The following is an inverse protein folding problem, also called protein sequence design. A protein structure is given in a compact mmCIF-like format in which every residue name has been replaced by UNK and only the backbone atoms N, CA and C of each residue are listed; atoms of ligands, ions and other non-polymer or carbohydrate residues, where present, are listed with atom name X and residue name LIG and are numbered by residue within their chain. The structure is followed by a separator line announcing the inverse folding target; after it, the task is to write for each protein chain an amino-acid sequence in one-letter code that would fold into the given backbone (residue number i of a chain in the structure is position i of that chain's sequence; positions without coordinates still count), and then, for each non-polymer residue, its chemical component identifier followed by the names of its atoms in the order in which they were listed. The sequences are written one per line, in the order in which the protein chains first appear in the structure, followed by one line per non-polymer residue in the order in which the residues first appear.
data_IF_285016828246
#
_entry.id   IF_285016828246
#
_cell.length_a   1.000
_cell.length_b   1.000
_cell.length_c   1.000
_cell.angle_alpha   90.00
_cell.angle_beta   90.00
_cell.angle_gamma   90.00
#
_symmetry.space_group_name_H-M   'P 1'
#
loop_
_entity.id
_entity.type
_entity.pdbx_description
1 polymer ?
#
# COMPACT_ATOMS: atom_id res chain seq x y z
N UNK A 1 36.11 9.52 14.67
CA UNK A 1 34.87 9.34 15.31
C UNK A 1 33.98 9.76 13.93
N UNK A 2 33.87 8.89 13.19
CA UNK A 2 32.89 9.34 11.63
C UNK A 2 31.27 9.63 13.05
N UNK A 3 31.01 10.56 12.54
CA UNK A 3 28.89 10.74 12.40
C UNK A 3 28.64 10.57 11.59
N UNK A 4 28.68 9.23 11.75
CA UNK A 4 27.27 8.58 10.75
C UNK A 4 26.00 9.17 11.36
N UNK A 5 25.65 10.21 10.88
CA UNK A 5 24.13 10.96 10.80
C UNK A 5 23.50 10.07 10.33
N UNK A 6 22.66 8.76 11.35
CA UNK A 6 21.79 8.06 11.18
C UNK A 6 20.56 9.26 10.73
N UNK A 7 20.18 9.05 9.49
CA UNK A 7 19.16 9.53 8.71
C UNK A 7 17.29 9.02 9.61
N UNK A 8 17.10 10.11 10.45
CA UNK A 8 16.08 10.47 11.83
C UNK A 8 16.88 9.70 12.88
N UNK A 9 16.49 10.63 13.75
CA UNK A 9 16.47 10.46 14.80
C UNK A 9 15.49 9.33 15.74
N UNK A 10 14.30 8.83 14.56
CA UNK A 10 13.78 8.14 14.42
C UNK A 10 13.38 7.26 13.23
N UNK A 11 13.97 5.98 12.98
CA UNK A 11 13.70 5.02 11.83
C UNK A 11 12.79 4.49 12.24
N UNK A 12 11.36 4.96 12.08
CA UNK A 12 9.92 4.87 12.28
C UNK A 12 9.80 4.10 11.01
N UNK A 13 10.13 2.62 11.01
CA UNK A 13 9.11 2.02 9.95
C UNK A 13 10.09 1.52 8.44
N UNK A 14 11.08 2.38 8.26
CA UNK A 14 11.77 1.79 7.14
C UNK A 14 12.51 0.39 7.01
N UNK A 15 12.17 -0.51 6.57
CA UNK A 15 12.94 -1.96 6.89
C UNK A 15 14.07 -1.96 5.91
N UNK A 16 15.26 -1.58 6.80
CA UNK A 16 16.39 -1.88 6.17
C UNK A 16 16.97 -2.64 5.29
N UNK A 17 16.82 -3.53 5.14
CA UNK A 17 16.94 -4.69 4.36
C UNK A 17 16.32 -4.43 2.68
N UNK A 18 15.51 -3.10 2.56
CA UNK A 18 14.60 -2.64 1.43
C UNK A 18 15.98 -1.96 0.64
N UNK A 19 17.30 -1.80 1.39
CA UNK A 19 18.56 -0.95 0.84
C UNK A 19 19.31 -1.94 -0.19
N UNK A 20 18.89 -3.28 0.45
CA UNK A 20 20.09 -5.10 -0.13
C UNK A 20 18.95 -5.15 -1.32
N UNK A 21 18.24 -3.86 -2.02
CA UNK A 21 17.76 -4.29 -3.13
C UNK A 21 17.95 -4.70 -4.57
N UNK A 22 18.01 -5.07 -5.66
CA UNK A 22 18.67 -5.09 -6.96
C UNK A 22 17.58 -5.12 -8.12
N UNK A 23 17.96 -4.34 -8.72
CA UNK A 23 16.83 -4.02 -10.30
C UNK A 23 17.91 -3.48 -11.63
N UNK A 24 17.60 -3.89 -12.67
CA UNK A 24 17.89 -3.63 -13.59
C UNK A 24 17.65 -1.75 -13.87
N UNK A 25 17.14 -1.16 -13.11
CA UNK A 25 16.89 -0.41 -13.36
C UNK A 25 17.55 1.06 -11.65
N UNK A 26 18.04 -0.03 -10.98
CA UNK A 26 18.93 0.98 -9.59
C UNK A 26 20.40 1.40 -10.34
N UNK A 27 20.42 2.42 -10.45
CA UNK A 27 21.56 3.40 -10.64
C UNK A 27 22.76 2.89 -9.62
N UNK A 28 23.62 2.36 -9.20
CA UNK A 28 24.30 2.07 -8.10
C UNK A 28 26.13 3.08 -8.38
N UNK A 29 25.69 4.08 -8.05
CA UNK A 29 26.95 4.99 -7.89
C UNK A 29 28.40 4.45 -7.72
N UNK A 30 29.46 4.93 -8.00
CA UNK A 30 30.84 4.45 -7.70
C UNK A 30 31.16 5.09 -6.49
N UNK A 31 31.09 4.38 -5.42
CA UNK A 31 31.90 4.69 -3.70
C UNK A 31 32.41 6.15 -4.05
N UNK A 32 32.76 6.43 -5.06
CA UNK A 32 34.14 7.69 -4.93
C UNK A 32 32.94 8.85 -5.03
N UNK A 33 31.73 8.98 -5.58
CA UNK A 33 30.69 9.99 -6.17
C UNK A 33 29.61 9.95 -4.41
N UNK A 34 29.44 8.76 -4.08
CA UNK A 34 28.10 8.53 -3.44
C UNK A 34 29.02 9.01 -1.94
N UNK A 35 29.91 8.95 -1.82
CA UNK A 35 30.35 9.35 -0.07
C UNK A 35 30.86 10.28 0.02
N UNK A 36 31.21 11.89 -0.75
CA UNK A 36 31.03 13.08 -0.91
C UNK A 36 29.29 13.78 -1.34
N UNK A 37 28.85 13.05 -2.16
CA UNK A 37 27.54 13.34 -2.17
C UNK A 37 26.52 13.15 -0.70
N UNK A 38 26.75 11.85 -0.29
CA UNK A 38 25.65 11.67 0.90
C UNK A 38 26.31 12.61 2.00
N UNK A 39 27.68 13.14 2.19
CA UNK A 39 27.93 13.94 2.97
C UNK A 39 27.54 15.43 2.84
N UNK A 40 27.79 15.97 1.01
CA UNK A 40 26.83 16.62 1.51
C UNK A 40 25.56 17.23 1.54
N UNK A 41 24.36 16.24 1.10
CA UNK A 41 23.49 15.95 1.71
C UNK A 41 22.98 16.15 3.18
N UNK A 42 24.17 15.16 3.88
CA UNK A 42 23.74 15.23 5.38
C UNK A 42 24.18 16.92 6.08
N UNK A 43 25.17 17.64 5.67
CA UNK A 43 25.53 19.02 5.61
C UNK A 43 24.55 19.78 5.67
N UNK A 44 23.69 20.06 4.24
CA UNK A 44 22.10 20.29 4.25
C UNK A 44 21.38 20.11 4.66
N UNK A 45 20.78 18.43 4.92
CA UNK A 45 20.12 18.35 5.90
C UNK A 45 20.45 18.89 7.80
N UNK A 46 21.89 18.93 8.27
CA UNK A 46 21.82 19.06 8.99
C UNK A 46 21.54 21.13 9.31
N UNK A 47 22.13 21.45 8.32
CA UNK A 47 21.48 23.21 8.60
C UNK A 47 20.06 23.28 8.56
N UNK A 48 19.22 22.90 7.38
CA UNK A 48 18.02 22.62 7.25
C UNK A 48 17.91 22.25 9.05
N UNK A 49 17.50 21.20 9.30
CA UNK A 49 17.30 20.60 10.98
C UNK A 49 17.46 21.65 11.90
N UNK A 50 18.53 22.00 11.81
CA UNK A 50 19.56 23.47 12.95
C UNK A 50 18.26 24.65 12.96
N UNK A 51 18.15 25.51 11.58
CA UNK A 51 17.44 26.31 11.46
C UNK A 51 15.60 26.16 11.41
N UNK A 52 14.87 24.90 11.30
CA UNK A 52 13.59 24.70 11.84
C UNK A 52 13.55 23.89 12.91
N UNK A 53 14.45 23.58 13.79
CA UNK A 53 14.43 23.99 15.20
C UNK A 53 14.60 25.46 15.70
N UNK A 54 15.13 26.51 15.50
CA UNK A 54 15.07 27.92 15.67
C UNK A 54 13.62 28.57 15.19
N UNK A 55 13.06 28.13 13.97
CA UNK A 55 11.70 28.41 13.55
C UNK A 55 10.86 28.34 14.55
N UNK A 56 11.06 27.29 15.36
CA UNK A 56 9.54 26.56 16.04
C UNK A 56 8.57 25.57 15.01
N UNK A 57 9.16 25.51 13.78
CA UNK A 57 8.33 25.24 12.62
C UNK A 57 8.17 23.61 12.58
N UNK A 58 7.49 22.93 13.91
CA UNK A 58 7.69 21.10 14.08
C UNK A 58 7.31 20.39 13.12
N UNK A 59 6.91 20.61 11.60
CA UNK A 59 6.60 19.84 10.76
C UNK A 59 6.55 20.25 9.34
N UNK A 60 8.66 20.18 9.10
CA UNK A 60 8.52 20.01 8.14
C UNK A 60 10.33 19.05 7.76
N UNK A 61 10.20 17.54 7.59
CA UNK A 61 10.92 16.58 7.51
C UNK A 61 10.36 15.71 6.30
N UNK A 62 10.38 16.29 5.19
CA UNK A 62 10.84 15.42 3.59
C UNK A 62 12.02 15.22 4.01
N UNK A 63 12.31 13.95 3.67
CA UNK A 63 13.45 13.58 2.39
C UNK A 63 13.69 14.36 1.39
N UNK A 64 14.38 14.82 1.30
CA UNK A 64 14.72 15.65 -0.42
C UNK A 64 14.61 14.45 -1.35
N UNK A 65 13.59 14.66 -2.64
CA UNK A 65 13.24 13.78 -3.29
C UNK A 65 13.77 14.45 -4.96
N UNK A 66 14.74 14.60 -5.75
CA UNK A 66 15.10 14.59 -6.62
C UNK A 66 14.71 14.24 -7.95
N UNK A 67 14.26 14.94 -8.95
CA UNK A 67 13.80 14.15 -10.47
C UNK A 67 12.55 13.69 -10.41
N UNK A 68 11.91 13.98 -8.81
CA UNK A 68 10.23 13.27 -9.32
C UNK A 68 9.00 13.88 -9.36
N UNK A 69 9.66 15.15 -9.72
CA UNK A 69 8.50 16.53 -10.11
C UNK A 69 8.80 16.54 -11.46
N UNK A 70 9.88 16.10 -11.98
CA UNK A 70 10.44 15.81 -13.76
C UNK A 70 9.73 15.00 -14.42
N UNK A 71 9.11 13.63 -13.46
CA UNK A 71 8.58 12.53 -13.70
C UNK A 71 7.41 12.88 -14.21
N UNK A 72 6.45 13.36 -13.92
CA UNK A 72 5.18 13.61 -13.99
C UNK A 72 5.05 15.41 -14.14
N UNK A 73 6.05 15.95 -14.80
CA UNK A 73 6.13 17.17 -15.68
C UNK A 73 5.53 16.89 -16.82
N UNK A 74 4.71 17.31 -17.17
CA UNK A 74 3.80 17.33 -18.51
C UNK A 74 4.24 18.33 -19.40
N UNK A 75 5.13 19.44 -19.38
CA UNK A 75 5.47 20.53 -20.08
C UNK A 75 5.53 22.12 -19.41
N UNK A 76 5.47 22.69 -20.42
CA UNK A 76 4.83 24.26 -19.82
C UNK A 76 3.48 24.39 -19.73
N UNK A 77 2.71 23.31 -19.35
CA UNK A 77 1.15 23.25 -18.76
C UNK A 77 1.27 24.21 -17.47
N UNK A 78 0.44 25.28 -18.13
CA UNK A 78 0.02 26.03 -16.59
C UNK A 78 -1.30 25.52 -15.80
N UNK A 79 -2.31 24.65 -16.18
CA UNK A 79 -3.13 23.91 -15.84
C UNK A 79 -3.05 22.58 -15.84
N UNK A 80 -4.19 21.79 -15.16
CA UNK A 80 -4.59 20.23 -15.28
C UNK A 80 -5.64 20.16 -16.19
N UNK A 81 -5.13 18.80 -17.10
CA UNK A 81 -5.94 18.44 -18.57
C UNK A 81 -5.94 17.39 -18.17
N UNK A 82 -7.14 16.65 -17.77
CA UNK A 82 -7.50 15.16 -18.32
C UNK A 82 -7.47 14.54 -19.30
N UNK A 83 -7.37 15.73 -20.12
CA UNK A 83 -7.35 14.94 -21.86
C UNK A 83 -5.60 15.01 -21.99
N UNK A 84 -4.59 15.47 -21.70
CA UNK A 84 -3.26 15.21 -21.92
C UNK A 84 -2.92 14.39 -21.05
N UNK A 85 -3.29 13.84 -19.67
CA UNK A 85 -3.39 12.85 -18.99
C UNK A 85 -3.59 11.65 -19.68
N UNK A 86 -4.70 11.58 -20.64
CA UNK A 86 -5.09 10.45 -21.32
C UNK A 86 -4.46 10.18 -22.32
N UNK A 87 -3.16 11.19 -23.03
CA UNK A 87 -2.72 10.69 -24.41
C UNK A 87 -1.45 10.12 -23.85
N UNK A 88 -1.22 9.71 -22.64
CA UNK A 88 0.33 9.58 -22.29
C UNK A 88 -0.06 7.87 -21.70
N UNK A 89 1.15 6.96 -22.19
CA UNK A 89 0.96 6.00 -21.24
C UNK A 89 1.70 5.31 -20.00
N UNK A 90 0.68 5.52 -18.93
CA UNK A 90 1.14 5.81 -17.96
C UNK A 90 1.34 4.25 -16.86
N UNK A 91 0.48 3.35 -18.07
CA UNK A 91 0.34 2.10 -17.36
C UNK A 91 1.46 0.76 -17.97
N UNK A 92 2.63 1.95 -18.50
CA UNK A 92 3.71 1.23 -18.93
C UNK A 92 4.74 0.32 -17.93
N UNK A 93 4.98 1.50 -16.91
CA UNK A 93 5.78 1.51 -15.90
C UNK A 93 4.70 0.53 -14.84
N UNK A 94 3.72 -0.11 -14.79
CA UNK A 94 3.24 -1.10 -14.41
C UNK A 94 2.84 -2.51 -15.28
N UNK A 95 3.46 -2.41 -16.60
CA UNK A 95 3.28 -3.61 -17.21
C UNK A 95 4.89 -4.59 -17.18
N UNK A 96 6.32 -3.02 -17.34
CA UNK A 96 7.35 -3.85 -17.66
C UNK A 96 7.74 -4.42 -16.27
N UNK A 97 8.31 -5.32 -16.22
CA UNK A 97 9.43 -6.26 -15.39
C UNK A 97 10.64 -5.38 -14.92
N UNK A 98 10.67 -4.31 -13.91
CA UNK A 98 12.03 -4.10 -13.25
C UNK A 98 12.90 -4.55 -13.03
N UNK A 99 13.03 -5.81 -12.59
CA UNK A 99 13.85 -6.99 -12.41
C UNK A 99 13.59 -6.58 -10.73
N UNK A 100 13.32 -6.96 -9.75
CA UNK A 100 13.25 -6.33 -8.34
C UNK A 100 13.30 -7.31 -7.68
N UNK A 101 14.52 -7.48 -7.26
CA UNK A 101 14.84 -8.52 -6.30
C UNK A 101 15.82 -8.29 -5.54
N UNK A 102 15.53 -9.25 -3.95
CA UNK A 102 16.85 -9.63 -3.13
C UNK A 102 17.66 -10.30 -3.84
N UNK A 103 19.27 -9.33 -3.46
CA UNK A 103 20.67 -9.66 -4.24
C UNK A 103 20.57 -11.45 -3.46
N UNK A 104 21.83 -12.13 -4.64
CA UNK A 104 21.82 -13.52 -4.68
C UNK A 104 21.82 -14.32 -3.11
N UNK A 105 23.00 -13.20 -2.57
CA UNK A 105 23.55 -13.87 -0.85
C UNK A 105 22.80 -13.29 0.30
N UNK A 106 21.68 -12.48 0.30
CA UNK A 106 20.82 -12.11 1.00
C UNK A 106 19.73 -12.91 1.13
N UNK A 107 19.40 -13.46 -0.76
CA UNK A 107 18.37 -14.69 -0.62
C UNK A 107 18.24 -15.52 -0.22
N UNK A 108 19.82 -15.97 -0.35
CA UNK A 108 20.13 -17.31 0.49
C UNK A 108 19.83 -17.34 1.85
N UNK A 109 20.14 -16.21 2.92
CA UNK A 109 20.10 -16.36 4.13
C UNK A 109 18.43 -15.91 4.08
N UNK A 110 17.70 -15.33 3.57
CA UNK A 110 16.53 -15.13 3.85
C UNK A 110 15.77 -16.97 3.28
N UNK A 111 16.13 -17.18 2.65
CA UNK A 111 15.79 -18.39 2.18
C UNK A 111 15.85 -19.61 3.59
N UNK A 112 16.99 -19.50 4.00
CA UNK A 112 17.47 -20.05 5.66
C UNK A 112 16.17 -20.21 6.56
N UNK A 113 16.51 -18.36 6.79
CA UNK A 113 15.14 -17.97 8.02
C UNK A 113 13.50 -18.44 7.49
N UNK A 114 13.02 -18.88 6.50
CA UNK A 114 12.21 -19.37 6.00
C UNK A 114 12.64 -20.95 6.77
N UNK A 115 13.09 -21.51 6.15
CA UNK A 115 13.02 -23.27 6.49
C UNK A 115 12.86 -23.25 8.19
N UNK A 116 13.76 -22.42 8.73
CA UNK A 116 13.95 -22.28 10.16
C UNK A 116 12.53 -21.77 10.91
N UNK A 117 11.53 -21.31 10.03
CA UNK A 117 10.19 -20.98 10.12
C UNK A 117 9.10 -22.52 10.17
N UNK A 118 9.71 -23.30 9.39
CA UNK A 118 8.93 -24.52 9.45
C UNK A 118 8.17 -24.70 8.21
N UNK A 119 8.08 -23.74 7.37
CA UNK A 119 7.64 -23.41 5.97
C UNK A 119 8.30 -24.56 4.73
N UNK A 120 7.92 -25.73 4.06
CA UNK A 120 8.45 -26.78 3.12
C UNK A 120 9.15 -25.78 2.53
N UNK A 121 9.91 -26.05 1.71
CA UNK A 121 10.61 -25.24 0.39
C UNK A 121 9.79 -25.25 -0.57
N UNK A 122 9.08 -26.55 -1.35
CA UNK A 122 8.54 -26.20 -2.30
C UNK A 122 6.82 -26.04 -1.92
N UNK A 123 6.39 -26.09 -0.79
CA UNK A 123 5.38 -25.33 -0.45
C UNK A 123 5.14 -23.91 -0.97
N UNK A 124 3.96 -23.48 -1.64
CA UNK A 124 3.19 -21.97 -1.83
C UNK A 124 2.95 -21.51 0.01
N UNK A 125 2.72 -20.30 -0.18
CA UNK A 125 2.59 -19.47 1.18
C UNK A 125 1.98 -18.19 0.38
N UNK A 126 1.03 -17.08 1.16
CA UNK A 126 0.48 -16.42 1.53
C UNK A 126 0.82 -15.21 2.53
N UNK A 127 1.73 -13.79 1.98
CA UNK A 127 1.93 -12.97 2.82
C UNK A 127 1.28 -12.28 3.63
N UNK A 128 0.61 -12.18 4.53
CA UNK A 128 -0.35 -11.41 5.37
C UNK A 128 -0.03 -10.27 6.20
N UNK A 129 -0.53 -9.28 5.90
CA UNK A 129 -0.40 -8.12 6.98
C UNK A 129 -1.68 -7.13 6.88
N UNK A 130 -2.05 -7.60 8.43
CA UNK A 130 -3.12 -6.54 8.53
C UNK A 130 -2.53 -5.54 9.92
N UNK A 131 -2.87 -4.18 9.84
CA UNK A 131 -2.73 -3.10 10.59
C UNK A 131 -3.28 -3.28 11.64
N UNK A 132 -2.84 -3.23 12.71
CA UNK A 132 -3.46 -3.02 14.19
C UNK A 132 -3.06 -1.87 14.67
N UNK A 133 -4.28 -1.36 16.02
CA UNK A 133 -3.85 -0.47 16.83
C UNK A 133 -2.62 -0.77 17.78
N UNK A 134 -2.10 -1.73 17.67
CA UNK A 134 -1.34 -2.16 18.66
C UNK A 134 0.45 -1.03 18.71
N UNK A 135 0.28 -1.19 16.68
CA UNK A 135 1.15 -0.40 16.58
C UNK A 135 1.59 1.21 16.66
N UNK A 136 0.98 1.49 17.05
CA UNK A 136 1.12 3.28 17.57
C UNK A 136 0.34 3.50 18.71
N UNK A 137 -0.38 2.62 19.75
CA UNK A 137 -1.50 3.00 20.61
C UNK A 137 -2.38 3.86 20.79
N UNK A 138 -2.79 3.85 21.99
CA UNK A 138 -4.45 4.64 21.71
C UNK A 138 -4.24 6.61 22.07
N UNK A 139 -2.78 6.88 21.50
CA UNK A 139 -2.06 7.91 21.03
C UNK A 139 -2.40 8.78 19.47
N UNK A 140 -2.98 7.36 18.85
CA UNK A 140 -3.51 7.45 17.66
C UNK A 140 -4.80 8.61 17.13
N UNK A 141 -4.30 9.63 16.13
CA UNK A 141 -5.69 10.09 15.89
C UNK A 141 -6.95 9.48 15.01
N UNK A 142 -7.90 9.69 14.96
CA UNK A 142 -9.23 9.51 14.29
C UNK A 142 -9.05 8.94 12.87
N UNK A 143 -8.28 9.22 12.41
CA UNK A 143 -7.82 9.00 10.61
C UNK A 143 -7.15 7.87 10.12
N UNK A 144 -6.30 7.65 11.51
CA UNK A 144 -5.01 6.35 11.95
C UNK A 144 -5.68 5.20 12.24
N UNK A 145 -6.91 5.41 13.03
CA UNK A 145 -7.51 4.15 13.78
C UNK A 145 -8.33 3.78 12.89
N UNK A 146 -8.84 4.66 11.71
CA UNK A 146 -10.05 4.32 10.58
C UNK A 146 -8.86 2.91 9.59
N UNK A 147 -8.32 2.95 9.90
CA UNK A 147 -6.75 2.08 8.84
C UNK A 147 -6.20 0.82 9.65
N UNK A 148 -6.75 0.94 10.93
CA UNK A 148 -6.53 -0.65 11.61
C UNK A 148 -7.81 -1.60 11.13
N UNK A 149 -7.46 -2.98 11.63
CA UNK A 149 -8.55 -4.34 11.42
C UNK A 149 -7.64 -4.89 12.25
N UNK A 150 -9.38 -5.35 13.06
CA UNK A 150 -9.38 -7.28 13.46
C UNK A 150 -8.96 -8.16 12.62
N UNK A 151 -7.48 -8.31 12.80
CA UNK A 151 -6.86 -10.21 12.41
C UNK A 151 -7.93 -11.43 12.83
N UNK A 152 -8.57 -10.93 13.55
CA UNK A 152 -9.45 -12.49 13.75
C UNK A 152 -10.70 -12.30 12.34
N UNK A 153 -10.73 -11.55 12.08
CA UNK A 153 -11.92 -11.84 10.49
C UNK A 153 -11.22 -12.35 9.28
N UNK A 154 -9.70 -12.72 9.51
CA UNK A 154 -8.97 -13.06 8.52
C UNK A 154 -9.13 -15.02 9.21
N UNK A 155 -9.18 -15.13 9.45
CA UNK A 155 -9.25 -16.62 10.28
C UNK A 155 -9.77 -17.55 9.54
N UNK A 156 -11.15 -16.82 8.78
CA UNK A 156 -11.87 -18.12 7.99
C UNK A 156 -11.30 -17.79 6.16
N UNK A 157 -10.65 -16.73 6.15
CA UNK A 157 -10.03 -17.12 4.89
C UNK A 157 -8.14 -17.72 4.80
N UNK A 158 -8.17 -17.39 6.26
CA UNK A 158 -6.50 -18.22 6.22
C UNK A 158 -7.16 -20.13 6.24
N UNK A 159 -8.43 -20.53 6.55
CA UNK A 159 -8.66 -21.59 6.26
C UNK A 159 -9.11 -22.07 5.30
N UNK A 160 -9.76 -21.29 4.50
CA UNK A 160 -9.91 -21.34 2.70
C UNK A 160 -8.45 -21.62 2.31
N UNK A 161 -7.40 -20.82 2.49
CA UNK A 161 -5.74 -20.94 1.93
C UNK A 161 -5.62 -22.22 2.03
N UNK A 162 -5.40 -22.55 3.39
CA UNK A 162 -4.80 -23.53 4.16
C UNK A 162 -5.36 -25.22 3.69
N UNK A 163 -6.77 -25.14 3.22
CA UNK A 163 -7.30 -26.06 2.70
C UNK A 163 -7.46 -26.68 0.98
N UNK A 164 -6.68 -25.53 0.26
CA UNK A 164 -6.19 -25.23 -0.96
C UNK A 164 -4.63 -25.73 -1.25
N UNK A 165 -3.88 -26.50 0.15
CA UNK A 165 -2.58 -26.75 0.56
C UNK A 165 -1.69 -25.60 0.68
N UNK A 166 -2.45 -24.29 0.66
CA UNK A 166 -0.93 -23.38 0.99
C UNK A 166 -0.97 -22.81 2.61
N UNK A 167 0.38 -22.28 2.25
CA UNK A 167 0.67 -21.76 3.64
C UNK A 167 -0.14 -20.14 4.46
N UNK A 168 -0.36 -19.83 5.34
CA UNK A 168 -0.64 -18.42 5.74
C UNK A 168 0.87 -17.78 6.71
N UNK A 169 1.23 -17.16 6.46
CA UNK A 169 2.54 -16.52 7.09
C UNK A 169 2.17 -14.60 7.11
N UNK A 170 1.76 -14.52 8.35
CA UNK A 170 1.64 -13.23 9.18
C UNK A 170 2.50 -11.90 9.49
N UNK A 171 2.91 -11.52 8.57
CA UNK A 171 3.99 -10.56 9.13
C UNK A 171 3.24 -9.12 9.65
N UNK A 172 4.40 -8.70 10.36
CA UNK A 172 3.77 -7.13 11.45
C UNK A 172 4.89 -7.35 12.53
N UNK A 173 4.48 -6.35 13.48
CA UNK A 173 4.93 -5.84 14.80
C UNK A 173 4.61 -6.91 15.87
N UNK A 174 5.51 -7.08 16.76
CA UNK A 174 5.13 -7.88 17.79
C UNK A 174 3.98 -7.73 18.91
N UNK A 175 3.88 -5.98 18.99
CA UNK A 175 2.90 -5.75 19.41
C UNK A 175 1.43 -5.92 19.37
N UNK A 176 1.03 -6.37 17.99
CA UNK A 176 -0.09 -6.61 17.43
C UNK A 176 -0.69 -7.54 17.91
N UNK A 177 -1.67 -7.74 18.12
CA UNK A 177 -2.93 -8.85 18.40
C UNK A 177 -1.92 -10.19 17.77
N UNK A 178 -1.97 -11.27 18.61
CA UNK A 178 -1.56 -12.51 18.51
C UNK A 178 -2.92 -13.26 17.35
N UNK A 179 -2.60 -14.20 16.08
CA UNK A 179 -3.35 -15.24 15.93
C UNK A 179 -3.68 -16.14 16.54
N UNK A 180 -5.00 -17.08 17.18
CA UNK A 180 -5.02 -18.23 16.91
C UNK A 180 -3.77 -19.50 16.55
N UNK A 181 -4.23 -20.22 17.12
CA UNK A 181 -3.22 -22.03 16.36
C UNK A 181 -4.30 -22.37 15.58
N UNK A 182 -3.53 -22.15 14.18
CA UNK A 182 -4.03 -22.64 13.06
C UNK A 182 -3.81 -23.35 12.30
N UNK A 183 -3.95 -24.58 11.81
CA UNK A 183 -3.17 -25.52 11.04
C UNK A 183 -2.24 -24.83 9.36
N UNK A 184 -1.30 -24.58 9.28
CA UNK A 184 -0.75 -23.88 8.09
C UNK A 184 -0.33 -22.59 8.26
N UNK A 185 -0.63 -22.07 9.63
CA UNK A 185 -0.66 -20.75 9.61
C UNK A 185 0.48 -20.23 10.86
N UNK A 186 1.22 -19.26 10.40
CA UNK A 186 2.32 -19.16 11.30
C UNK A 186 2.19 -17.42 11.42
N UNK A 187 2.00 -17.01 12.41
CA UNK A 187 2.34 -15.84 12.96
C UNK A 187 3.68 -15.39 13.38
N UNK A 188 4.32 -15.10 12.26
CA UNK A 188 5.31 -14.85 12.42
C UNK A 188 5.77 -13.25 13.01
N UNK A 189 5.10 -12.33 13.03
CA UNK A 189 4.96 -11.30 13.65
C UNK A 189 5.33 -11.50 15.36
N UNK A 190 5.02 -12.94 15.54
CA UNK A 190 5.45 -12.94 17.17
C UNK A 190 6.70 -14.55 17.05
N UNK A 191 7.52 -14.83 16.15
CA UNK A 191 8.25 -15.46 16.36
C UNK A 191 9.33 -15.31 16.58
N UNK A 192 10.48 -16.28 17.15
CA UNK A 192 11.72 -15.82 17.07
C UNK A 192 13.01 -15.44 16.11
N UNK A 193 12.50 -16.16 14.77
CA UNK A 193 12.91 -16.01 13.55
C UNK A 193 12.46 -14.69 12.91
N UNK A 194 11.58 -13.46 13.78
CA UNK A 194 11.49 -11.98 13.00
C UNK A 194 12.55 -11.40 12.74
N UNK A 195 12.92 -11.01 11.79
CA UNK A 195 13.99 -9.90 10.82
C UNK A 195 13.42 -8.92 10.23
N UNK A 196 13.96 -7.94 9.98
CA UNK A 196 13.83 -6.87 8.73
C UNK A 196 14.52 -7.46 7.32
N UNK A 197 15.29 -8.57 7.32
CA UNK A 197 15.43 -9.44 6.29
C UNK A 197 14.07 -10.42 5.70
N UNK A 198 13.53 -11.22 7.23
CA UNK A 198 12.31 -12.07 6.41
C UNK A 198 11.44 -11.24 6.47
N UNK A 199 11.07 -10.49 6.87
CA UNK A 199 10.08 -9.13 6.19
C UNK A 199 10.19 -8.93 4.85
N UNK A 200 11.11 -8.37 4.55
CA UNK A 200 11.22 -8.29 2.95
C UNK A 200 10.98 -9.43 1.97
N UNK A 201 11.59 -10.84 2.55
CA UNK A 201 11.50 -12.08 1.59
C UNK A 201 10.70 -12.63 1.59
N UNK A 202 9.91 -12.65 3.10
CA UNK A 202 8.23 -13.24 2.67
C UNK A 202 7.68 -12.38 1.61
N UNK A 203 7.48 -11.33 1.74
CA UNK A 203 6.66 -10.20 0.79
C UNK A 203 6.89 -11.05 -0.61
N UNK A 204 8.41 -11.00 -1.03
CA UNK A 204 8.63 -10.87 -2.25
C UNK A 204 8.52 -12.41 -2.74
N UNK A 205 8.54 -13.77 -1.84
CA UNK A 205 8.35 -14.72 -2.28
C UNK A 205 7.34 -15.84 -2.05
N UNK A 206 6.22 -15.05 -1.48
CA UNK A 206 4.66 -15.21 -1.41
C UNK A 206 3.92 -15.60 -2.60
N UNK A 207 2.83 -16.23 -2.96
CA UNK A 207 2.14 -16.42 -4.29
C UNK A 207 1.15 -15.39 -4.48
N UNK A 208 0.68 -15.00 -3.84
CA UNK A 208 0.01 -13.46 -3.30
C UNK A 208 0.05 -12.87 -1.70
N UNK A 209 -0.26 -11.54 -1.84
CA UNK A 209 0.07 -11.02 -0.58
C UNK A 209 -1.22 -10.12 -0.11
N UNK A 210 -1.87 -10.60 0.83
CA UNK A 210 -2.62 -10.07 1.60
C UNK A 210 -2.94 -8.63 2.58
N UNK A 211 -3.34 -7.89 2.57
CA UNK A 211 -3.25 -6.82 3.13
C UNK A 211 -4.37 -5.50 3.39
N UNK A 212 -4.04 -4.67 4.62
CA UNK A 212 -4.86 -3.20 4.23
C UNK A 212 -3.97 -1.94 3.42
N UNK A 213 -4.42 -1.14 3.68
CA UNK A 213 -3.83 0.17 3.28
C UNK A 213 -2.91 0.67 4.01
N UNK A 214 -1.19 0.31 3.90
CA UNK A 214 0.08 0.21 4.70
C UNK A 214 0.85 0.19 4.31
N UNK A 215 2.16 0.14 4.86
CA UNK A 215 3.69 0.12 4.56
C UNK A 215 4.06 -1.13 3.63
N UNK A 216 3.52 -2.14 4.49
CA UNK A 216 4.03 -3.19 3.70
C UNK A 216 3.20 -3.41 2.35
N UNK A 217 2.10 -3.07 1.76
CA UNK A 217 1.42 -3.27 0.80
C UNK A 217 2.30 -2.20 -0.59
N UNK A 218 3.37 -1.45 0.12
CA UNK A 218 4.20 -0.64 -1.08
C UNK A 218 5.33 -1.73 -1.21
N UNK A 219 5.72 -2.53 -1.02
CA UNK A 219 6.53 -3.51 -0.70
C UNK A 219 5.80 -4.70 -1.56
N UNK A 220 4.83 -5.00 -1.41
CA UNK A 220 4.56 -6.15 -2.34
C UNK A 220 4.19 -5.26 -4.02
N UNK A 221 3.77 -4.51 -4.06
CA UNK A 221 3.16 -3.54 -5.01
C UNK A 221 4.61 -3.29 -5.42
N UNK A 222 5.99 -3.41 -5.25
CA UNK A 222 7.74 -3.47 -5.42
C UNK A 222 7.90 -4.40 -6.23
N UNK A 223 7.85 -5.54 -5.46
CA UNK A 223 8.04 -7.14 -5.57
C UNK A 223 6.63 -7.39 -7.08
N UNK A 224 6.06 -6.93 -7.17
CA UNK A 224 5.23 -6.84 -8.23
C UNK A 224 4.70 -8.64 -8.28
N UNK A 225 4.37 -8.40 -6.54
CA UNK A 225 3.01 -9.82 -6.14
C UNK A 225 1.65 -9.24 -6.60
N UNK A 226 1.04 -9.95 -6.62
CA UNK A 226 -0.89 -10.29 -6.66
C UNK A 226 -0.80 -9.44 -5.48
N UNK A 227 -1.47 -8.79 -5.75
CA UNK A 227 -2.49 -8.36 -3.97
C UNK A 227 -3.92 -8.87 -3.91
N UNK A 228 -4.41 -8.52 -2.74
CA UNK A 228 -5.60 -8.77 -2.54
C UNK A 228 -6.02 -7.68 -1.25
N UNK A 229 -6.38 -6.33 -1.29
CA UNK A 229 -6.72 -5.03 -0.74
C UNK A 229 -7.51 -5.48 0.23
N UNK A 230 -7.76 -5.51 1.60
CA UNK A 230 -8.72 -5.65 2.15
C UNK A 230 -8.91 -4.94 3.03
N UNK A 231 -10.17 -3.90 3.59
CA UNK A 231 -10.56 -2.55 4.61
C UNK A 231 -9.88 -1.89 3.42
N UNK A 232 -10.47 -1.02 2.45
CA UNK A 232 -9.87 -0.01 1.71
C UNK A 232 -10.89 0.90 2.24
N UNK A 233 -10.07 2.10 2.75
CA UNK A 233 -11.01 3.35 3.02
C UNK A 233 -11.00 4.50 2.07
N UNK A 234 -10.78 4.75 0.68
CA UNK A 234 -10.51 5.51 0.02
C UNK A 234 -10.64 5.07 -1.26
N UNK A 235 -10.84 5.86 -2.71
CA UNK A 235 -10.97 4.51 -3.85
C UNK A 235 -9.68 5.61 -4.96
N UNK A 236 -8.71 5.53 -4.26
CA UNK A 236 -7.86 6.47 -5.56
C UNK A 236 -6.31 6.40 -5.24
N UNK A 237 -5.69 5.94 -4.21
CA UNK A 237 -4.45 5.97 -3.92
C UNK A 237 -4.32 4.43 -3.84
N UNK A 238 -4.96 4.01 -2.58
CA UNK A 238 -4.41 2.65 -1.95
C UNK A 238 -5.94 1.79 -2.76
N UNK A 239 -5.57 1.50 -4.32
CA UNK A 239 -6.44 0.63 -4.94
C UNK A 239 -5.62 -0.33 -5.36
N UNK A 240 -5.93 -1.97 -5.87
CA UNK A 240 -5.90 -2.36 -6.37
C UNK A 240 -4.78 -1.89 -7.73
N UNK A 241 -3.78 -2.25 -7.72
CA UNK A 241 -3.01 -1.70 -8.88
C UNK A 241 -2.77 -2.34 -10.27
N UNK A 242 -2.66 -3.68 -10.41
CA UNK A 242 -2.39 -4.46 -11.36
C UNK A 242 -3.66 -5.39 -11.95
N UNK A 243 -3.65 -5.52 -12.86
CA UNK A 243 -4.84 -6.91 -13.82
C UNK A 243 -4.53 -8.05 -13.16
N UNK A 244 -5.69 -8.95 -12.30
CA UNK A 244 -5.93 -9.75 -11.25
C UNK A 244 -5.77 -9.28 -9.47
N UNK A 245 -5.20 -8.09 -9.42
CA UNK A 245 -5.56 -7.77 -8.29
C UNK A 245 -6.92 -8.01 -7.73
N UNK A 246 -7.50 -7.71 -6.50
CA UNK A 246 -8.49 -7.33 -6.24
C UNK A 246 -8.15 -7.09 -4.71
N UNK A 247 -9.70 -6.10 -4.51
CA UNK A 247 -9.44 -5.23 -3.51
C UNK A 247 -11.11 -5.33 -2.65
N UNK A 248 -11.39 -5.05 -1.47
CA UNK A 248 -12.58 -4.92 -0.89
C UNK A 248 -12.59 -3.44 0.19
N UNK A 249 -13.89 -2.42 -0.54
CA UNK A 249 -13.32 -1.59 0.58
C UNK A 249 -14.57 -1.67 1.98
N UNK A 250 -13.82 -1.10 3.11
CA UNK A 250 -14.92 -0.72 4.00
C UNK A 250 -16.35 -0.30 3.86
N UNK A 251 -17.34 -0.92 4.78
CA UNK A 251 -18.67 -0.68 4.93
C UNK A 251 -18.71 0.62 5.29
N UNK A 252 -19.42 1.86 4.46
CA UNK A 252 -19.09 3.20 5.08
C UNK A 252 -21.04 3.35 5.73
N UNK A 253 -21.12 3.07 6.74
CA UNK A 253 -22.61 2.93 7.49
C UNK A 253 -22.66 4.58 7.58
N UNK A 254 -23.86 5.32 7.62
CA UNK A 254 -24.68 6.30 7.42
C UNK A 254 -25.86 6.33 8.82
N UNK A 255 -25.22 7.25 9.76
CA UNK A 255 -26.19 6.87 10.84
C UNK A 255 -27.52 7.54 10.56
N UNK A 256 -27.25 8.98 9.81
CA UNK A 256 -28.71 9.17 9.47
C UNK A 256 -29.72 8.67 8.46
N UNK A 257 -29.06 8.01 7.78
CA UNK A 257 -29.91 6.93 6.85
C UNK A 257 -30.25 5.26 7.56
N UNK A 258 -29.34 5.13 8.86
CA UNK A 258 -29.11 4.25 9.21
C UNK A 258 -28.69 2.30 7.96
N UNK A 259 -28.07 2.33 7.24
CA UNK A 259 -27.79 1.82 6.34
C UNK A 259 -26.22 1.95 5.66
N UNK A 260 -25.29 1.09 5.22
CA UNK A 260 -24.40 1.12 4.24
C UNK A 260 -24.99 1.58 3.02
N UNK A 261 -24.07 2.61 2.53
CA UNK A 261 -24.00 3.33 1.86
C UNK A 261 -23.66 2.70 0.47
N UNK A 262 -24.02 2.86 -0.86
CA UNK A 262 -23.57 2.15 -2.08
C UNK A 262 -22.32 2.88 -2.68
N UNK A 263 -21.72 2.35 -3.34
CA UNK A 263 -20.68 2.78 -3.93
C UNK A 263 -21.07 4.01 -5.24
N UNK A 264 -21.60 4.50 -5.45
CA UNK A 264 -22.35 5.68 -6.04
C UNK A 264 -22.24 6.84 -5.23
N UNK A 265 -23.06 6.35 -3.78
CA UNK A 265 -23.08 7.36 -2.71
C UNK A 265 -22.09 7.65 -2.27
N UNK A 266 -21.15 6.54 -2.03
CA UNK A 266 -19.52 7.00 -1.44
C UNK A 266 -18.43 7.83 -2.06
N UNK A 267 -18.81 7.88 -3.57
CA UNK A 267 -18.32 8.81 -4.72
C UNK A 267 -18.94 10.04 -4.58
N UNK A 268 -20.29 10.12 -4.48
CA UNK A 268 -20.93 11.52 -4.61
C UNK A 268 -20.78 12.44 -3.49
N UNK A 269 -20.00 11.79 -2.20
CA UNK A 269 -19.43 12.40 -1.01
C UNK A 269 -18.49 12.65 -1.29
N UNK A 270 -17.33 11.53 -1.97
CA UNK A 270 -16.26 12.05 -1.88
C UNK A 270 -15.71 13.02 -2.82
N UNK A 271 -16.29 13.32 -3.54
CA UNK A 271 -16.91 14.56 -4.96
C UNK A 271 -16.69 15.93 -4.36
N UNK A 272 -17.32 15.85 -3.05
CA UNK A 272 -18.39 17.02 -2.13
C UNK A 272 -16.63 16.98 -1.23
N UNK A 273 -16.34 16.63 -0.55
CA UNK A 273 -14.76 16.18 0.31
C UNK A 273 -13.88 16.98 -0.17
N UNK A 274 -12.40 17.60 0.44
CA UNK A 274 -11.35 17.93 0.39
C UNK A 274 -10.44 17.01 0.66
N UNK A 275 -11.03 16.40 1.86
CA UNK A 275 -10.33 14.71 2.13
C UNK A 275 -10.36 13.64 1.84
N UNK A 276 -9.07 13.14 1.25
CA UNK A 276 -9.15 11.93 0.75
C UNK A 276 -9.90 10.71 1.39
N UNK A 277 -9.56 10.34 3.08
CA UNK A 277 -10.24 9.37 3.71
C UNK A 277 -11.65 10.23 4.36
N UNK A 278 -12.62 9.87 3.99
CA UNK A 278 -13.62 10.77 4.21
C UNK A 278 -14.24 10.13 5.63
N UNK A 279 -14.07 10.60 6.88
CA UNK A 279 -14.42 11.17 8.18
C UNK A 279 -15.44 11.94 8.72
N UNK A 280 -16.76 11.82 8.49
CA UNK A 280 -17.84 12.99 9.14
C UNK A 280 -18.14 12.24 10.50
N UNK A 281 -18.97 13.09 11.32
CA UNK A 281 -19.65 12.44 12.23
C UNK A 281 -20.64 11.70 11.59
N UNK A 282 -21.49 11.18 10.48
CA UNK A 282 -22.58 10.93 10.13
C UNK A 282 -22.07 9.58 9.70
N UNK A 283 -21.01 9.40 9.54
CA UNK A 283 -20.41 7.80 8.26
C UNK A 283 -19.37 7.26 8.82
N UNK A 284 -19.46 6.31 9.98
CA UNK A 284 -18.82 4.68 10.07
C UNK A 284 -17.93 4.13 9.06
N UNK A 285 -16.63 4.21 9.53
CA UNK A 285 -16.16 3.15 8.73
C UNK A 285 -16.20 1.21 9.34
N UNK A 286 -17.19 0.47 8.86
CA UNK A 286 -17.14 -0.61 9.19
C UNK A 286 -16.25 -1.53 8.52
N UNK A 287 -15.19 -2.21 9.25
CA UNK A 287 -14.41 -3.13 8.63
C UNK A 287 -15.19 -4.27 7.81
N UNK A 288 -14.38 -5.25 7.08
CA UNK A 288 -15.04 -6.56 6.45
C UNK A 288 -15.16 -7.66 7.45
N UNK A 289 -16.12 -7.78 7.65
CA UNK A 289 -16.06 -9.52 8.36
C UNK A 289 -15.48 -10.65 7.42
N UNK A 290 -15.65 -11.64 8.06
CA UNK A 290 -14.75 -12.91 7.67
C UNK A 290 -15.54 -13.34 6.75
N UNK A 291 -16.80 -13.72 6.35
CA UNK A 291 -17.07 -13.74 5.05
C UNK A 291 -16.69 -13.13 3.77
N UNK A 292 -17.19 -11.74 4.09
CA UNK A 292 -16.35 -11.15 3.00
C UNK A 292 -15.15 -10.67 2.76
N UNK A 293 -13.96 -10.88 3.24
CA UNK A 293 -12.66 -11.26 3.17
C UNK A 293 -12.77 -12.50 2.64
N UNK A 294 -13.86 -13.97 3.30
CA UNK A 294 -13.76 -15.11 2.69
C UNK A 294 -13.80 -15.27 1.39
N UNK A 295 -14.69 -14.35 0.79
CA UNK A 295 -15.28 -14.60 -0.77
C UNK A 295 -14.39 -13.72 -1.37
N UNK A 296 -13.52 -12.91 -1.30
CA UNK A 296 -12.54 -12.02 -1.57
C UNK A 296 -11.34 -13.24 -2.33
N UNK A 297 -10.76 -13.53 -1.07
CA UNK A 297 -10.12 -14.83 -1.10
C UNK A 297 -10.64 -15.68 -2.12
N UNK A 298 -11.35 -16.68 -2.09
CA UNK A 298 -12.37 -17.58 -2.61
C UNK A 298 -12.02 -17.10 -4.30
N UNK A 299 -12.77 -15.59 -4.65
CA UNK A 299 -12.98 -15.26 -6.08
C UNK A 299 -11.50 -15.44 -6.56
N UNK A 300 -10.52 -14.90 -5.95
CA UNK A 300 -9.13 -15.07 -6.11
C UNK A 300 -8.44 -16.29 -6.88
N UNK A 301 -8.82 -17.25 -5.44
CA UNK A 301 -7.79 -18.40 -6.16
C UNK A 301 -8.96 -19.27 -7.44
N UNK A 302 -10.52 -18.98 -7.30
CA UNK A 302 -11.14 -19.64 -8.16
C UNK A 302 -10.26 -18.86 -9.44
N UNK A 303 -9.80 -17.60 -9.51
CA UNK A 303 -9.49 -17.59 -11.21
C UNK A 303 -10.62 -15.90 -11.39
N UNK A 304 -11.34 -15.82 -11.11
CA UNK A 304 -13.02 -15.55 -11.50
C UNK A 304 -12.51 -13.91 -11.78
N UNK A 305 -11.54 -13.42 -11.41
CA UNK A 305 -10.88 -12.08 -11.39
C UNK A 305 -10.11 -11.77 -12.81
N UNK A 306 -9.82 -12.90 -13.61
CA UNK A 306 -9.02 -12.54 -14.84
C UNK A 306 -9.61 -12.33 -15.73
N UNK A 307 -10.79 -11.57 -15.77
CA UNK A 307 -11.93 -10.92 -17.00
C UNK A 307 -12.67 -9.90 -16.24
N UNK A 308 -12.55 -8.24 -15.96
CA UNK A 308 -13.56 -7.57 -15.63
C UNK A 308 -15.28 -7.90 -16.52
N UNK A 309 -15.60 -7.69 -15.33
CA UNK A 309 -17.28 -7.64 -15.91
C UNK A 309 -17.34 -6.24 -16.41
N UNK A 310 -18.54 -6.08 -17.14
CA UNK A 310 -19.51 -4.85 -17.15
C UNK A 310 -19.51 -3.83 -16.21
N UNK A 311 -20.29 -4.49 -15.35
CA UNK A 311 -20.45 -3.41 -13.93
C UNK A 311 -19.05 -3.15 -13.30
N UNK A 312 -17.40 -3.45 -13.32
CA UNK A 312 -16.39 -3.68 -12.76
C UNK A 312 -15.83 -2.43 -13.54
N UNK A 313 -16.11 -2.28 -15.01
CA UNK A 313 -15.37 -1.59 -15.92
C UNK A 313 -16.07 -0.02 -15.87
N UNK A 314 -17.48 -0.41 -15.86
CA UNK A 314 -18.64 1.40 -14.96
C UNK A 314 -18.26 1.56 -13.79
N UNK A 315 -17.93 0.94 -12.85
CA UNK A 315 -17.25 1.46 -11.51
C UNK A 315 -15.90 2.20 -11.88
N UNK A 316 -15.20 1.37 -12.49
CA UNK A 316 -13.84 2.05 -12.91
C UNK A 316 -13.91 3.04 -13.71
N UNK A 317 -14.72 3.25 -14.51
CA UNK A 317 -14.91 4.54 -15.24
C UNK A 317 -15.76 5.76 -14.09
N UNK A 318 -16.17 5.19 -13.19
CA UNK A 318 -16.75 6.65 -12.56
C UNK A 318 -16.02 6.65 -11.15
N UNK A 319 -14.66 5.82 -10.97
CA UNK A 319 -14.22 5.91 -9.82
C UNK A 319 -12.58 7.04 -10.50
N UNK A 320 -12.61 6.71 -11.43
CA UNK A 320 -11.17 7.27 -12.03
C UNK A 320 -12.30 9.00 -12.65
N UNK A 321 -12.91 9.10 -13.26
CA UNK A 321 -13.94 10.86 -13.11
C UNK A 321 -13.81 11.25 -11.55
N UNK A 322 -14.09 10.88 -10.64
CA UNK A 322 -14.39 10.90 -9.21
C UNK A 322 -12.77 11.56 -8.88
N UNK A 323 -12.01 10.93 -9.11
CA UNK A 323 -10.45 10.95 -8.88
C UNK A 323 -10.27 12.52 -9.47
N UNK A 324 -10.38 12.52 -10.67
CA UNK A 324 -10.00 13.60 -11.53
C UNK A 324 -11.15 14.88 -11.04
N UNK A 325 -12.04 14.77 -11.12
CA UNK A 325 -12.78 15.88 -10.09
C UNK A 325 -12.03 16.19 -8.91
N UNK A 326 -12.14 15.45 -8.26
CA UNK A 326 -11.21 15.26 -6.68
C UNK A 326 -9.70 16.14 -6.60
N UNK A 327 -9.01 15.83 -7.92
CA UNK A 327 -7.50 16.47 -7.88
C UNK A 327 -7.86 17.35 -8.52
N UNK A 328 -8.28 17.83 -9.26
CA UNK A 328 -8.52 19.21 -9.96
C UNK A 328 -9.26 20.25 -8.68
N UNK A 329 -10.28 19.91 -8.68
CA UNK A 329 -10.94 20.80 -7.41
C UNK A 329 -9.34 20.84 -6.38
N UNK A 330 -8.53 20.58 -5.97
CA UNK A 330 -7.08 20.73 -4.86
C UNK A 330 -6.31 20.81 -5.54
N UNK A 331 -6.24 20.97 -7.12
CA UNK A 331 -4.94 21.63 -7.31
C UNK A 331 -5.83 23.29 -7.45
N UNK A 332 -7.11 23.64 -7.95
CA UNK A 332 -7.49 25.08 -8.08
C UNK A 332 -7.68 25.46 -6.57
N UNK A 333 -7.33 24.69 -5.82
CA UNK A 333 -7.63 25.39 -4.30
C UNK A 333 -6.12 25.47 -3.72
N UNK A 334 -5.21 25.40 -4.57
CA UNK A 334 -3.82 25.62 -4.39
C UNK A 334 -2.97 24.73 -3.18
N UNK A 335 -3.55 23.77 -2.85
CA UNK A 335 -3.65 22.65 -1.65
C UNK A 335 -2.55 20.98 -2.07
N UNK A 336 -2.20 21.54 -3.53
CA UNK A 336 -1.19 20.83 -3.88
C UNK A 336 -0.71 21.26 -5.24
N UNK A 337 0.77 21.00 -5.66
CA UNK A 337 1.14 21.45 -6.86
C UNK A 337 0.54 20.82 -8.06
N UNK A 338 0.74 21.86 -9.20
CA UNK A 338 0.28 20.79 -10.60
C UNK A 338 1.11 19.37 -11.12
N UNK A 339 2.32 19.61 -10.15
CA UNK A 339 3.20 18.19 -10.54
C UNK A 339 2.48 17.11 -9.59
N UNK A 340 2.19 16.89 -8.65
CA UNK A 340 1.51 16.09 -7.85
C UNK A 340 -0.44 16.02 -8.03
N UNK A 341 -0.99 16.79 -8.68
CA UNK A 341 -2.05 16.51 -9.11
C UNK A 341 -1.80 15.54 -10.35
N UNK A 342 -0.78 15.61 -11.54
CA UNK A 342 -0.64 14.65 -12.34
C UNK A 342 -0.07 13.35 -11.65
N UNK A 343 1.08 13.18 -10.77
CA UNK A 343 1.02 12.44 -10.13
C UNK A 343 -0.07 11.52 -9.59
N UNK A 344 -0.43 12.05 -9.22
CA UNK A 344 -1.80 11.01 -8.16
C UNK A 344 -3.24 10.56 -9.66
N UNK A 345 -3.30 11.74 -10.58
CA UNK A 345 -4.19 11.22 -11.75
C UNK A 345 -3.71 10.22 -12.63
N UNK A 346 -2.27 10.49 -12.83
CA UNK A 346 -1.85 9.17 -13.73
C UNK A 346 -1.57 7.91 -12.86
N UNK A 347 -1.72 7.62 -11.46
CA UNK A 347 -1.96 6.49 -10.67
C UNK A 347 -3.35 6.54 -10.80
N UNK A 348 -4.52 7.07 -10.40
CA UNK A 348 -5.77 6.40 -10.89
C UNK A 348 -6.06 5.66 -11.85
N UNK A 349 -5.79 6.55 -13.39
CA UNK A 349 -6.19 6.20 -14.69
C UNK A 349 -4.88 5.16 -14.58
N UNK A 350 -4.40 4.60 -13.94
CA UNK A 350 -3.04 2.97 -14.81
C UNK A 350 -3.51 2.52 -14.10
N UNK A 351 -4.05 2.28 -12.72
CA UNK A 351 -4.70 0.57 -12.01
C UNK A 351 -5.53 0.23 -12.93
N UNK A 352 -5.64 -0.94 -12.68
CA UNK A 352 -6.01 -2.18 -13.92
C UNK A 352 -6.81 -3.38 -12.30
N UNK A 353 -6.19 -3.14 -11.52
CA UNK A 353 -7.29 -4.47 -10.51
C UNK A 353 -8.47 -3.34 -10.49
N UNK A 354 -9.23 -4.51 -9.58
CA UNK A 354 -10.82 -4.09 -9.48
C UNK A 354 -11.47 -4.68 -8.04
N UNK A 355 -12.97 -3.95 -7.61
CA UNK A 355 -13.22 -4.67 -6.69
C UNK A 355 -14.05 -6.20 -7.18
N UNK A 356 -14.23 -6.94 -6.48
CA UNK A 356 -14.78 -8.11 -6.22
C UNK A 356 -16.34 -8.53 -6.80
N UNK A 357 -16.65 -8.81 -7.92
CA UNK A 357 -17.70 -8.73 -8.96
C UNK A 357 -19.03 -9.18 -7.81
N UNK A 358 -18.73 -10.26 -7.27
CA UNK A 358 -20.34 -10.14 -5.95
C UNK A 358 -20.36 -8.78 -5.43
N UNK A 359 -19.38 -8.02 -4.62
CA UNK A 359 -19.40 -6.87 -3.99
C UNK A 359 -19.53 -5.92 -4.71
N UNK A 360 -19.22 -5.75 -6.06
CA UNK A 360 -19.93 -4.74 -7.07
C UNK A 360 -21.55 -4.85 -7.36
N UNK A 361 -22.15 -6.27 -8.02
CA UNK A 361 -23.02 -6.64 -7.88
C UNK A 361 -24.12 -6.05 -6.54
N UNK A 362 -23.72 -6.45 -5.39
CA UNK A 362 -24.50 -5.96 -4.32
C UNK A 362 -24.21 -4.52 -4.17
N UNK A 363 -23.29 -3.22 -4.61
CA UNK A 363 -23.25 -2.35 -3.62
C UNK A 363 -23.00 -1.64 -4.57
N UNK A 364 -23.27 -1.27 -5.75
CA UNK A 364 -23.53 -0.36 -7.17
C UNK A 364 -25.30 -0.22 -7.19
#
# INVERSE_FOLDING_TARGET
MFFFCRFSKNSLGINQSLTGINSNFLYKPNAFFIYPLRLLMSIEYCIYRLFNKFIQNKRIATNPRYGINEIYNIGNESIYSTEILRTKFWDLALVDDIGVHLGGIVNRRALQGKRDLGIPDDAWFVCVHVRDSGYYGSSEGIQKQTRNSDILNYCKAFKTITQNGGWVVRIGDSNMKKIPDLDHVIDYAHSKEKSDLLDVYLIQECAFYIGTPSGPLTVANLFRRPILLTNMYEHFIDYPMRSGDLGIMKKFFSKSKERNLSLTEQLTIQDKSDQLIYTSDDILLIENDENEIDDLVSEFINGSNAKQTNLQKDWEKARVNSGFRYYDKLCKNNSISLAQVYRFSSRIISYKGNLPNNFVTINL
#
